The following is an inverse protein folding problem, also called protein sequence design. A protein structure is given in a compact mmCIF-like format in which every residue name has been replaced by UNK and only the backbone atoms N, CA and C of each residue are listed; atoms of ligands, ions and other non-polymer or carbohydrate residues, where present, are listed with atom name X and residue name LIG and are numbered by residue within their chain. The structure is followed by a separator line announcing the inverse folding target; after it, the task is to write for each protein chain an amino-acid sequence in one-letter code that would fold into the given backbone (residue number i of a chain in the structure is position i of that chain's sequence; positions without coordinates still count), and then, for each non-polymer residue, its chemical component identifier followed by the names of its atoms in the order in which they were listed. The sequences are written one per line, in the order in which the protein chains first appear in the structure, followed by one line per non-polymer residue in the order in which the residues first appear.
data_IF_056937255298
#
_entry.id   IF_056937255298
#
_cell.length_a   1.000
_cell.length_b   1.000
_cell.length_c   1.000
_cell.angle_alpha   90.00
_cell.angle_beta   90.00
_cell.angle_gamma   90.00
#
_symmetry.space_group_name_H-M   'P 1'
#
loop_
_entity.id
_entity.type
_entity.pdbx_description
1 polymer ?
#
# COMPACT_ATOMS: atom_id res chain seq x y z
N UNK A 1 -15.48 -18.50 -18.19
CA UNK A 1 -15.41 -16.73 -17.77
C UNK A 1 -16.36 -17.00 -16.93
N UNK A 2 -15.08 -17.31 -15.48
CA UNK A 2 -16.28 -17.42 -14.27
C UNK A 2 -17.15 -15.70 -13.95
N UNK A 3 -17.82 -15.88 -13.48
CA UNK A 3 -18.94 -14.61 -13.26
C UNK A 3 -17.99 -13.79 -11.86
N UNK A 4 -18.04 -13.16 -12.44
CA UNK A 4 -16.81 -11.92 -11.30
C UNK A 4 -17.89 -10.96 -10.47
N UNK A 5 -19.53 -11.15 -10.80
CA UNK A 5 -20.07 -10.49 -9.93
C UNK A 5 -20.13 -11.10 -8.44
N UNK A 6 -19.32 -11.87 -7.96
CA UNK A 6 -20.14 -12.46 -6.14
C UNK A 6 -18.43 -11.64 -6.02
N UNK A 7 -17.59 -11.00 -6.30
CA UNK A 7 -16.46 -10.42 -5.67
C UNK A 7 -16.06 -9.03 -5.60
N UNK A 8 -16.35 -8.08 -4.62
CA UNK A 8 -15.84 -6.26 -4.79
C UNK A 8 -14.69 -6.31 -5.57
N UNK A 9 -15.09 -5.20 -6.26
CA UNK A 9 -14.09 -4.52 -7.30
C UNK A 9 -12.44 -4.13 -6.22
N UNK A 10 -11.66 -4.87 -7.01
CA UNK A 10 -10.28 -4.57 -6.27
C UNK A 10 -9.66 -3.45 -7.41
N UNK A 11 -8.43 -2.82 -6.57
CA UNK A 11 -7.97 -1.79 -7.34
C UNK A 11 -7.05 -2.36 -8.58
N UNK A 12 -6.54 -1.87 -10.24
CA UNK A 12 -5.77 -2.41 -10.62
C UNK A 12 -4.25 -2.20 -10.34
N UNK A 13 -3.63 -3.10 -10.64
CA UNK A 13 -1.88 -3.17 -9.85
C UNK A 13 -1.83 -2.29 -11.30
N UNK A 14 -1.87 -1.09 -11.18
CA UNK A 14 -0.52 -0.52 -12.41
C UNK A 14 0.93 -0.47 -12.32
N UNK A 15 1.47 -0.44 -12.87
CA UNK A 15 3.00 -1.52 -13.42
C UNK A 15 3.71 -0.20 -12.23
N UNK A 16 3.28 1.34 -12.33
CA UNK A 16 3.81 2.07 -11.28
C UNK A 16 3.84 1.86 -9.57
N UNK A 17 2.60 1.13 -9.16
CA UNK A 17 1.81 0.72 -8.08
C UNK A 17 3.20 -0.15 -7.43
N UNK A 18 3.01 -1.58 -8.39
CA UNK A 18 4.28 -2.47 -8.30
C UNK A 18 6.28 -1.78 -8.37
N UNK A 19 6.13 -0.48 -8.87
CA UNK A 19 7.34 -0.07 -8.79
C UNK A 19 7.50 0.44 -7.47
N UNK A 20 6.79 1.06 -6.59
CA UNK A 20 6.63 1.99 -5.60
C UNK A 20 6.30 0.77 -4.40
N UNK A 21 5.75 -0.69 -4.65
CA UNK A 21 5.86 -1.50 -3.83
C UNK A 21 7.27 -2.44 -3.59
N UNK A 22 7.88 -2.18 -4.85
CA UNK A 22 9.12 -2.54 -4.98
C UNK A 22 10.16 -1.91 -4.48
N UNK A 23 9.84 -0.56 -4.11
CA UNK A 23 10.69 0.17 -3.02
C UNK A 23 10.58 0.11 -2.24
N UNK A 24 9.15 0.29 -1.38
CA UNK A 24 8.91 -0.04 0.02
C UNK A 24 9.64 -1.36 0.62
N UNK A 25 9.54 -2.63 -0.22
CA UNK A 25 10.08 -4.14 0.33
C UNK A 25 11.72 -3.49 0.34
N UNK A 26 11.95 -2.80 -0.54
CA UNK A 26 13.38 -2.57 -0.54
C UNK A 26 13.71 -2.05 0.95
N UNK A 27 12.81 -0.65 0.91
CA UNK A 27 12.81 0.34 2.52
C UNK A 27 12.77 -0.51 3.64
N UNK A 28 11.97 -1.52 3.80
CA UNK A 28 11.22 -2.42 4.70
C UNK A 28 12.97 -3.23 4.79
N UNK A 29 13.67 -4.00 3.96
CA UNK A 29 14.84 -4.72 4.44
C UNK A 29 16.18 -3.94 4.89
N UNK A 30 16.05 -2.49 4.19
CA UNK A 30 17.23 -1.58 4.60
C UNK A 30 17.00 -1.58 6.14
N UNK A 31 15.30 -0.88 6.65
CA UNK A 31 15.24 -0.68 8.17
C UNK A 31 15.46 -1.87 8.99
N UNK A 32 15.18 -3.08 8.40
CA UNK A 32 15.39 -4.67 9.04
C UNK A 32 16.68 -5.49 9.42
N UNK A 33 17.57 -4.38 8.34
CA UNK A 33 19.04 -4.76 8.40
C UNK A 33 19.63 -3.85 9.47
N UNK A 34 19.30 -2.27 9.18
CA UNK A 34 20.13 -1.59 10.55
C UNK A 34 19.35 -1.63 11.71
N UNK A 35 17.95 -1.78 12.05
CA UNK A 35 17.16 -2.32 13.19
C UNK A 35 18.38 -2.95 13.98
N UNK A 36 18.12 -4.66 13.32
CA UNK A 36 19.12 -5.50 13.11
C UNK A 36 21.20 -5.41 14.49
N UNK A 37 21.10 -4.30 13.69
CA UNK A 37 22.32 -3.72 14.20
C UNK A 37 22.38 -3.44 16.02
N UNK A 38 20.91 -2.34 16.04
CA UNK A 38 20.95 -1.81 17.15
C UNK A 38 20.70 -2.67 18.47
N UNK A 39 19.85 -4.45 17.82
CA UNK A 39 19.68 -4.96 18.65
C UNK A 39 21.00 -5.99 19.29
N UNK A 40 21.64 -6.16 18.30
CA UNK A 40 22.75 -7.59 18.35
C UNK A 40 24.45 -7.09 18.55
N UNK A 41 24.23 -5.73 18.09
CA UNK A 41 25.29 -5.20 17.99
C UNK A 41 26.51 -5.39 17.38
N UNK A 42 25.97 -6.77 16.34
CA UNK A 42 26.96 -6.99 14.79
C UNK A 42 25.95 -7.12 13.64
N UNK A 43 26.25 -7.20 13.10
CA UNK A 43 25.36 -7.37 11.29
C UNK A 43 24.41 -8.32 11.24
N UNK A 44 23.47 -9.01 12.13
CA UNK A 44 22.63 -10.53 11.84
C UNK A 44 22.32 -11.01 11.07
N UNK A 45 22.09 -10.25 9.44
CA UNK A 45 21.08 -10.02 8.89
C UNK A 45 21.75 -10.53 7.39
N UNK A 46 23.12 -9.90 7.53
CA UNK A 46 23.79 -9.53 6.45
C UNK A 46 25.32 -10.22 6.79
N UNK A 47 26.56 -10.78 6.15
CA UNK A 47 27.57 -10.88 6.78
C UNK A 47 28.61 -9.54 6.69
N UNK A 48 29.15 -9.00 7.61
CA UNK A 48 29.69 -7.34 7.53
C UNK A 48 28.54 -6.99 7.22
N UNK A 49 27.42 -6.41 7.42
CA UNK A 49 26.88 -5.22 7.08
C UNK A 49 25.63 -4.86 7.97
N UNK A 50 25.26 -3.80 9.04
CA UNK A 50 26.23 -2.83 9.17
C UNK A 50 27.39 -3.38 9.50
N UNK A 51 28.77 -2.58 9.57
CA UNK A 51 29.77 -2.56 10.14
C UNK A 51 30.16 -1.19 11.21
N UNK A 52 29.48 -0.24 10.76
CA UNK A 52 30.11 0.72 12.09
C UNK A 52 28.01 1.25 12.60
N UNK A 53 27.88 2.01 13.57
CA UNK A 53 26.66 2.80 14.14
C UNK A 53 26.05 3.59 13.00
N UNK A 54 27.31 4.67 12.50
CA UNK A 54 26.97 5.55 11.45
C UNK A 54 25.99 4.92 9.98
N UNK A 55 26.61 3.54 9.47
CA UNK A 55 25.92 2.49 8.17
C UNK A 55 24.65 1.90 9.29
N UNK A 56 24.24 2.19 10.39
CA UNK A 56 23.15 1.33 10.54
C UNK A 56 22.04 2.64 10.87
N UNK A 57 22.18 3.32 11.52
CA UNK A 57 21.71 4.60 11.07
C UNK A 57 21.22 5.69 9.89
N UNK A 58 22.17 5.31 9.14
CA UNK A 58 21.94 5.53 7.36
C UNK A 58 20.99 4.86 7.17
N UNK A 59 21.37 3.65 6.97
CA UNK A 59 20.68 2.15 6.11
C UNK A 59 18.72 2.58 7.26
N UNK A 60 18.85 2.37 8.27
CA UNK A 60 17.27 2.76 9.08
C UNK A 60 16.89 3.57 8.60
N UNK A 61 17.96 4.76 8.48
CA UNK A 61 16.96 6.17 8.28
C UNK A 61 16.34 6.40 6.98
N UNK A 62 17.02 6.09 6.04
CA UNK A 62 17.18 5.95 4.44
C UNK A 62 16.26 5.10 3.98
N UNK A 63 16.02 3.66 4.94
CA UNK A 63 14.73 2.56 4.64
C UNK A 63 13.88 3.35 5.19
N UNK A 64 13.44 3.57 6.52
CA UNK A 64 12.39 4.69 6.49
C UNK A 64 12.17 5.56 5.61
N UNK A 65 12.83 6.79 5.46
CA UNK A 65 12.58 7.87 4.39
C UNK A 65 12.19 7.42 2.92
N UNK A 66 12.57 6.22 2.75
CA UNK A 66 11.89 5.13 1.23
C UNK A 66 10.84 4.70 1.35
N UNK A 67 10.81 4.02 2.36
CA UNK A 67 9.15 3.45 2.59
C UNK A 67 7.79 4.66 3.14
N UNK A 68 8.37 6.05 3.58
CA UNK A 68 7.10 6.85 3.64
C UNK A 68 7.06 7.66 2.39
N UNK A 69 7.97 7.88 1.66
CA UNK A 69 8.20 8.60 0.25
C UNK A 69 7.17 7.06 -0.92
N UNK A 70 7.50 5.95 -0.43
CA UNK A 70 7.03 4.84 -1.49
C UNK A 70 5.31 4.45 -1.06
N UNK A 71 5.11 4.64 0.17
CA UNK A 71 3.48 4.36 0.80
C UNK A 71 2.63 5.87 0.11
N UNK A 72 3.35 7.24 0.16
CA UNK A 72 2.49 7.98 -0.39
C UNK A 72 2.23 8.59 -1.88
N UNK A 73 3.52 7.76 -2.70
CA UNK A 73 3.29 7.57 -3.95
C UNK A 73 2.18 6.75 -3.99
N UNK A 74 2.04 5.32 -3.74
CA UNK A 74 1.48 4.43 -3.85
C UNK A 74 -0.45 5.21 -3.54
N UNK A 75 -0.33 5.51 -2.60
CA UNK A 75 -1.56 6.01 -1.78
C UNK A 75 -2.31 7.44 -3.07
N UNK A 76 -0.72 7.88 -3.05
CA UNK A 76 -1.48 8.97 -4.65
C UNK A 76 -1.96 8.27 -5.94
N UNK A 77 -1.55 7.18 -6.14
CA UNK A 77 -2.03 6.68 -7.46
C UNK A 77 -3.01 6.09 -6.87
N UNK A 78 -3.45 5.66 -6.04
CA UNK A 78 -4.94 4.68 -5.81
C UNK A 78 -6.12 5.61 -5.80
N UNK A 79 -5.61 6.69 -5.25
CA UNK A 79 -6.27 7.88 -5.69
C UNK A 79 -7.21 8.42 -6.44
N UNK A 80 -6.02 8.18 -7.59
CA UNK A 80 -5.89 8.42 -9.10
C UNK A 80 -7.45 7.47 -9.21
N UNK A 81 -7.37 6.03 -9.30
CA UNK A 81 -8.12 5.29 -9.30
C UNK A 81 -9.42 4.89 -8.88
N UNK A 82 -9.32 6.31 -7.83
CA UNK A 82 -10.80 5.43 -6.86
C UNK A 82 -11.99 6.22 -7.30
N UNK A 83 -12.53 7.03 -8.47
CA UNK A 83 -13.52 7.32 -8.86
C UNK A 83 -14.04 6.16 -9.82
N UNK A 84 -12.90 5.48 -10.85
CA UNK A 84 -13.58 4.42 -11.25
C UNK A 84 -13.40 2.86 -10.27
N UNK A 85 -13.28 3.00 -9.20
CA UNK A 85 -13.34 2.19 -8.42
C UNK A 85 -14.54 2.40 -7.32
N UNK A 86 -15.38 3.35 -7.15
CA UNK A 86 -16.32 3.74 -6.74
C UNK A 86 -17.39 3.44 -7.57
N UNK A 87 -17.40 4.11 -8.74
CA UNK A 87 -18.24 3.19 -9.67
C UNK A 87 -18.89 2.04 -9.63
N UNK A 88 -17.27 1.15 -10.05
CA UNK A 88 -17.76 -0.24 -9.96
C UNK A 88 -18.21 -1.17 -8.77
N UNK A 89 -18.43 0.14 -7.41
CA UNK A 89 -18.56 -0.71 -6.28
C UNK A 89 -20.27 -0.27 -6.56
N UNK A 90 -20.56 1.06 -6.81
CA UNK A 90 -22.12 1.30 -7.15
C UNK A 90 -22.76 0.78 -7.72
N UNK A 91 -22.02 -0.08 -8.69
CA UNK A 91 -22.73 -0.67 -9.61
C UNK A 91 -22.74 -2.26 -9.40
N UNK A 92 -21.48 -2.84 -8.10
CA UNK A 92 -21.86 -4.06 -7.97
C UNK A 92 -23.27 -4.08 -6.41
N UNK A 93 -22.91 -2.91 -5.85
CA UNK A 93 -24.22 -2.93 -4.84
C UNK A 93 -25.31 -2.66 -5.45
N UNK A 94 -25.74 -2.12 -6.41
CA UNK A 94 -26.95 -2.36 -6.98
C UNK A 94 -27.23 -3.41 -7.45
N UNK A 95 -26.17 -4.49 -8.15
CA UNK A 95 -26.55 -5.39 -8.34
C UNK A 95 -26.73 -6.89 -7.39
N UNK A 96 -25.96 -6.32 -5.99
CA UNK A 96 -25.98 -7.17 -5.00
C UNK A 96 -26.73 -7.10 -3.63
N UNK A 97 -26.78 -5.83 -3.50
CA UNK A 97 -27.50 -5.25 -1.92
C UNK A 97 -28.24 -4.17 -2.74
N UNK A 98 -29.17 -4.15 -3.04
CA UNK A 98 -30.20 -3.03 -3.45
C UNK A 98 -30.72 -2.25 -2.22
N UNK A 99 -30.83 -2.99 -0.89
CA UNK A 99 -31.09 -2.35 -0.23
C UNK A 99 -30.15 -1.26 0.40
N UNK A 100 -29.26 -1.07 0.00
CA UNK A 100 -27.71 -0.90 0.62
C UNK A 100 -27.13 0.70 -0.69
N UNK A 101 -27.66 0.21 -1.72
CA UNK A 101 -28.21 1.59 -2.61
C UNK A 101 -28.44 2.99 -1.47
N UNK A 102 -27.37 3.78 -1.90
CA UNK A 102 -27.53 4.99 -1.61
C UNK A 102 -28.39 6.13 -1.87
N UNK A 103 -29.46 6.21 -1.41
CA UNK A 103 -30.55 6.75 -1.51
C UNK A 103 -30.24 8.56 -1.94
N UNK A 104 -30.60 8.72 -2.92
CA UNK A 104 -30.24 10.73 -2.82
C UNK A 104 -31.44 11.26 -1.29
N UNK A 105 -30.96 12.73 -1.01
CA UNK A 105 -31.89 13.18 -0.18
C UNK A 105 -33.44 13.80 -0.97
N UNK A 106 -33.43 13.51 -2.15
CA UNK A 106 -34.81 14.16 -2.55
C UNK A 106 -35.35 12.47 -2.77
N UNK A 107 -35.53 11.93 -1.96
CA UNK A 107 -36.52 10.92 -1.84
C UNK A 107 -37.51 10.62 -0.75
N UNK A 108 -37.11 11.90 0.57
CA UNK A 108 -37.38 11.75 2.22
C UNK A 108 -38.68 13.11 2.30
N UNK A 109 -39.02 13.02 1.43
CA UNK A 109 -40.25 14.31 0.89
C UNK A 109 -41.49 13.91 0.25
N UNK A 110 -42.08 13.16 1.31
CA UNK A 110 -43.90 12.76 1.04
C UNK A 110 -44.26 12.68 2.40
#
# INVERSE_FOLDING_TARGET
MLNSRLRPPRPLLTGRIMLYALADVFGLSCVAIGASWFVERKGAILANFPTSAVEAVACTAGGVVVMVWAVARILGELAKQSSVMKAKYDDYIATHHPDKVRKLPDDAGN
#
